data_IF_412903242401
#
_entry.id   IF_412903242401
#
_cell.length_a   1.000
_cell.length_b   1.000
_cell.length_c   1.000
_cell.angle_alpha   90.00
_cell.angle_beta   90.00
_cell.angle_gamma   90.00
#
_symmetry.space_group_name_H-M   'P 1'
#
loop_
_entity.id
_entity.type
_entity.pdbx_description
1 polymer ?
#
# COMPACT_ATOMS: atom_id res chain seq x y z
N UNK A 1 -11.82 8.00 -0.62
CA UNK A 1 -10.55 8.51 -0.86
C UNK A 1 -10.34 8.90 -2.28
N UNK A 2 -8.71 8.58 -2.43
CA UNK A 2 -7.83 8.29 -3.76
C UNK A 2 -8.09 6.78 -4.01
N UNK A 3 -8.04 6.01 -3.11
CA UNK A 3 -8.12 4.54 -3.51
C UNK A 3 -6.59 3.98 -3.03
N UNK A 4 -5.89 4.10 -1.99
CA UNK A 4 -4.74 3.82 -1.38
C UNK A 4 -4.65 2.34 -0.86
N UNK A 5 -6.19 1.83 -0.62
CA UNK A 5 -6.16 0.44 -0.08
C UNK A 5 -6.18 -0.39 -1.90
N UNK A 6 -7.02 -0.02 -2.24
CA UNK A 6 -6.98 -0.40 -3.77
C UNK A 6 -5.43 -0.37 -4.25
N UNK A 7 -4.80 0.22 -4.53
CA UNK A 7 -3.63 0.25 -5.05
C UNK A 7 -2.01 -0.39 -3.85
N UNK A 8 -2.52 -0.37 -3.00
CA UNK A 8 -1.84 -1.82 -2.06
C UNK A 8 -2.38 -2.91 -2.29
N UNK A 9 -3.39 -2.95 -2.55
CA UNK A 9 -3.83 -4.55 -2.83
C UNK A 9 -3.45 -5.15 -4.53
N UNK A 10 -3.64 -4.04 -5.15
CA UNK A 10 -3.14 -4.65 -7.04
C UNK A 10 -1.70 -4.37 -6.84
N UNK A 11 -0.83 -3.11 -6.19
CA UNK A 11 0.56 -3.55 -6.57
C UNK A 11 0.87 -4.96 -5.40
N UNK A 12 0.81 -5.55 -4.07
CA UNK A 12 0.58 -6.45 -3.51
C UNK A 12 0.24 -7.79 -4.14
N UNK A 13 -0.75 -8.29 -5.19
CA UNK A 13 -1.24 -8.86 -6.20
C UNK A 13 -0.02 -9.09 -7.03
N UNK A 14 0.19 -8.26 -7.65
CA UNK A 14 1.02 -8.20 -8.77
C UNK A 14 2.64 -8.57 -8.65
N UNK A 15 3.07 -7.76 -7.38
CA UNK A 15 4.24 -8.50 -7.10
C UNK A 15 4.26 -10.10 -6.39
N UNK A 16 3.15 -10.45 -5.42
CA UNK A 16 3.23 -11.93 -5.29
C UNK A 16 3.24 -13.03 -6.47
N UNK A 17 2.09 -12.53 -7.42
CA UNK A 17 1.98 -13.08 -8.92
C UNK A 17 3.33 -13.59 -9.24
N UNK A 18 3.97 -12.72 -9.57
CA UNK A 18 5.26 -12.77 -10.66
C UNK A 18 6.39 -13.06 -9.85
N UNK A 19 6.14 -13.44 -8.15
CA UNK A 19 7.64 -13.82 -7.51
C UNK A 19 7.23 -15.24 -6.72
N UNK A 20 8.52 -15.86 -6.15
CA UNK A 20 8.22 -17.03 -5.77
C UNK A 20 8.75 -16.65 -4.09
N UNK A 21 9.07 -15.44 -3.81
CA UNK A 21 9.42 -15.45 -2.62
C UNK A 21 7.96 -14.58 -2.03
N UNK A 22 7.95 -14.23 -0.33
CA UNK A 22 6.90 -14.12 -0.06
C UNK A 22 6.63 -12.44 0.56
N UNK A 23 5.34 -12.19 -0.33
CA UNK A 23 4.94 -10.49 -0.08
C UNK A 23 3.75 -10.49 0.95
N UNK A 24 3.82 -9.18 2.18
CA UNK A 24 3.01 -9.33 2.67
C UNK A 24 2.61 -7.48 2.82
N UNK A 25 1.01 -8.27 2.51
CA UNK A 25 0.27 -6.40 3.34
C UNK A 25 -0.44 -6.36 4.25
N UNK A 26 0.11 -5.07 4.91
CA UNK A 26 0.03 -4.64 6.59
C UNK A 26 -0.87 -4.13 6.54
N UNK A 27 -1.85 -3.96 6.88
CA UNK A 27 -3.03 -2.74 7.38
C UNK A 27 -2.95 -1.78 8.84
N UNK A 28 -2.10 -0.70 8.29
CA UNK A 28 -1.86 -0.17 9.24
C UNK A 28 -2.85 1.31 9.45
N UNK A 29 -4.05 1.24 8.72
CA UNK A 29 -4.72 1.89 9.02
C UNK A 29 -5.86 2.33 10.56
N UNK A 30 -5.40 3.98 10.76
CA UNK A 30 -5.97 3.73 12.50
C UNK A 30 -7.65 3.53 12.26
N UNK A 31 -8.27 3.84 11.68
CA UNK A 31 -9.85 4.01 11.07
C UNK A 31 -10.46 2.96 10.77
N UNK A 32 -10.13 2.06 11.19
CA UNK A 32 -10.57 0.36 10.57
C UNK A 32 -10.25 0.23 9.48
N UNK A 33 -9.18 -0.43 8.85
CA UNK A 33 -8.91 -0.43 7.50
C UNK A 33 -9.84 -1.61 6.74
N UNK A 34 -9.75 -1.71 5.41
CA UNK A 34 -10.39 -2.73 4.67
C UNK A 34 -9.58 -3.35 3.74
N UNK A 35 -8.30 -3.31 4.04
CA UNK A 35 -7.25 -4.35 3.33
C UNK A 35 -7.77 -5.41 2.64
N UNK A 36 -8.11 -6.54 4.36
CA UNK A 36 -8.04 -7.50 4.02
C UNK A 36 -9.51 -7.91 3.34
N UNK A 37 -10.12 -7.40 3.68
CA UNK A 37 -11.53 -7.34 2.79
C UNK A 37 -11.52 -7.11 1.20
N UNK A 38 -10.85 -6.34 0.83
CA UNK A 38 -10.20 -5.90 -0.78
C UNK A 38 -9.49 -7.06 -1.27
N UNK A 39 -8.35 -8.53 -0.73
CA UNK A 39 -7.59 -9.05 -0.80
C UNK A 39 -8.27 -10.65 -1.05
N UNK A 40 -9.14 -11.04 0.20
CA UNK A 40 -9.76 -12.14 0.41
C UNK A 40 -11.14 -12.05 0.94
N UNK A 41 -11.89 -12.66 0.89
CA UNK A 41 -13.12 -13.41 1.49
C UNK A 41 -13.71 -14.64 1.57
N UNK A 42 -14.17 -15.35 2.32
CA UNK A 42 -13.89 -14.58 3.89
C UNK A 42 -12.58 -14.67 4.54
N UNK A 43 -12.33 -13.86 5.57
CA UNK A 43 -11.11 -14.16 5.93
C UNK A 43 -11.36 -14.12 7.59
N UNK A 44 -10.43 -14.55 8.48
CA UNK A 44 -10.41 -14.80 9.96
C UNK A 44 -10.75 -13.41 10.47
N UNK A 45 -10.84 -13.80 11.85
CA UNK A 45 -10.35 -12.31 12.80
C UNK A 45 -9.23 -11.86 13.28
N UNK A 46 -8.23 -12.52 12.74
CA UNK A 46 -6.92 -12.46 13.32
C UNK A 46 -6.96 -10.66 12.57
N UNK A 47 -5.95 -10.36 13.19
CA UNK A 47 -5.42 -8.88 12.91
C UNK A 47 -3.69 -9.01 13.54
N UNK A 48 -3.33 -7.24 13.06
CA UNK A 48 -1.77 -6.85 13.24
C UNK A 48 -1.91 -6.52 15.46
N UNK A 49 -3.32 -6.52 15.76
CA UNK A 49 -2.95 -6.99 17.18
C UNK A 49 -2.69 -8.24 17.94
N UNK A 50 -3.31 -9.46 17.33
CA UNK A 50 -2.65 -10.68 17.58
C UNK A 50 -1.01 -10.99 17.07
N UNK A 51 -0.64 -10.13 16.00
CA UNK A 51 0.74 -10.45 16.03
C UNK A 51 1.67 -10.08 16.79
N UNK A 52 1.12 -8.63 17.35
CA UNK A 52 2.07 -7.64 18.19
C UNK A 52 2.02 -8.37 19.56
N UNK A 53 1.15 -9.20 20.11
CA UNK A 53 1.11 -9.65 21.32
C UNK A 53 2.01 -10.84 21.41
N UNK A 54 2.25 -11.28 19.93
CA UNK A 54 3.26 -12.83 19.89
C UNK A 54 4.26 -12.34 19.61
N UNK A 55 4.67 -11.04 18.87
CA UNK A 55 5.67 -10.61 18.16
C UNK A 55 7.12 -11.29 18.80
N UNK A 56 7.58 -11.20 20.08
CA UNK A 56 8.85 -11.64 20.62
C UNK A 56 8.36 -13.31 20.37
N UNK A 57 7.42 -14.31 20.20
CA UNK A 57 7.35 -15.51 20.59
C UNK A 57 7.55 -16.27 19.22
N UNK A 58 7.35 -15.42 17.85
CA UNK A 58 7.64 -15.65 16.40
C UNK A 58 9.06 -16.89 16.44
N UNK A 59 8.68 -18.24 15.82
CA UNK A 59 9.82 -19.01 15.85
C UNK A 59 9.68 -19.08 14.61
N UNK A 60 8.95 -19.13 13.41
CA UNK A 60 8.74 -19.31 12.38
C UNK A 60 8.07 -18.26 11.30
N UNK A 61 8.12 -19.08 10.38
CA UNK A 61 6.76 -18.57 9.06
C UNK A 61 5.27 -19.09 9.64
N UNK A 62 5.39 -20.44 9.92
CA UNK A 62 3.67 -21.08 10.09
C UNK A 62 3.15 -20.47 11.97
N UNK A 63 4.06 -19.56 13.04
CA UNK A 63 3.48 -19.12 13.48
C UNK A 63 2.28 -17.59 13.11
N UNK A 64 3.47 -16.88 11.50
CA UNK A 64 2.15 -15.73 11.11
C UNK A 64 1.38 -16.21 10.11
N UNK A 65 1.53 -17.48 9.82
CA UNK A 65 0.37 -17.86 8.80
C UNK A 65 -0.77 -18.20 9.13
N UNK A 66 -0.89 -18.34 10.96
CA UNK A 66 -2.12 -18.33 11.39
C UNK A 66 -2.72 -17.57 11.59
N UNK A 67 -1.96 -16.39 11.47
CA UNK A 67 -2.63 -15.01 11.51
C UNK A 67 -3.06 -14.05 10.27
N UNK A 68 -2.39 -14.48 9.15
CA UNK A 68 -2.65 -13.64 8.43
C UNK A 68 -3.59 -14.19 7.53
N UNK A 69 -3.73 -13.93 6.05
CA UNK A 69 -4.77 -14.54 5.33
C UNK A 69 -4.12 -14.67 3.98
N UNK A 70 -4.68 -15.23 2.86
CA UNK A 70 -4.10 -15.45 1.80
C UNK A 70 -4.55 -15.33 0.56
N UNK A 71 -5.01 -14.50 -0.57
CA UNK A 71 -5.56 -14.93 -1.94
C UNK A 71 -5.34 -15.96 -3.04
N UNK A 72 -5.67 -15.96 -4.07
CA UNK A 72 -5.08 -17.03 -5.05
C UNK A 72 -3.85 -16.55 -5.60
N UNK A 73 -2.93 -15.24 -5.37
CA UNK A 73 -1.85 -14.60 -6.18
C UNK A 73 -0.98 -15.29 -5.08
N UNK A 74 -0.99 -15.41 -3.55
CA UNK A 74 0.02 -15.69 -2.71
C UNK A 74 0.11 -14.85 -1.63
N UNK A 75 -0.89 -13.78 -2.07
CA UNK A 75 -0.28 -12.45 -0.86
C UNK A 75 -1.08 -12.83 0.46
N UNK A 76 -0.24 -12.55 1.13
CA UNK A 76 -0.23 -12.95 2.61
C UNK A 76 -0.88 -11.10 2.94
N UNK A 77 -1.94 -10.91 3.91
CA UNK A 77 -2.55 -10.23 4.16
C UNK A 77 -2.61 -9.75 5.84
N UNK A 78 -2.36 -8.81 6.61
CA UNK A 78 -2.29 -8.37 7.85
C UNK A 78 -3.23 -7.31 8.08
N UNK A 79 -4.56 -8.02 8.44
CA UNK A 79 -5.99 -7.52 8.42
C UNK A 79 -5.80 -6.05 9.71
N UNK A 80 -6.38 -5.03 9.87
CA UNK A 80 -6.49 -4.23 10.86
C UNK A 80 -7.49 -4.82 11.77
N UNK A 81 -7.51 -4.13 13.27
CA UNK A 81 -8.64 -5.12 13.71
C UNK A 81 -9.92 -4.45 13.93
N UNK A 82 -10.93 -5.71 13.73
CA UNK A 82 -12.10 -5.15 13.31
C UNK A 82 -12.87 -4.07 14.67
N UNK A 83 -12.53 -4.25 15.73
CA UNK A 83 -12.71 -2.82 16.66
C UNK A 83 -11.64 -1.84 16.42
N UNK A 84 -12.66 -0.36 16.06
CA UNK A 84 -12.26 0.98 15.42
C UNK A 84 -10.94 0.89 16.85
N UNK A 85 -11.38 0.70 18.21
CA UNK A 85 -10.69 1.47 18.94
C UNK A 85 -9.76 0.48 20.05
N UNK A 86 -9.56 -0.58 18.90
CA UNK A 86 -8.26 -1.23 19.35
C UNK A 86 -7.33 -0.36 17.73
N UNK A 87 -8.13 -0.89 16.73
CA UNK A 87 -7.39 -0.06 15.60
C UNK A 87 -6.73 1.18 15.70
N UNK A 88 -7.66 1.73 16.79
CA UNK A 88 -6.76 3.31 16.79
C UNK A 88 -5.21 3.53 17.58
N UNK A 89 -5.42 2.55 18.88
CA UNK A 89 -4.69 1.90 19.66
C UNK A 89 -3.37 1.71 19.36
N UNK A 90 -3.71 1.61 17.78
CA UNK A 90 -2.44 0.95 17.07
C UNK A 90 -0.77 1.90 17.15
N UNK A 91 -0.12 1.95 18.17
CA UNK A 91 0.88 3.10 17.76
C UNK A 91 2.08 2.50 17.09
N UNK A 92 2.98 3.34 16.79
CA UNK A 92 4.37 3.21 16.25
C UNK A 92 5.40 2.55 16.86
N UNK A 93 5.26 1.97 18.46
CA UNK A 93 5.97 1.05 18.83
C UNK A 93 5.11 -0.31 18.40
N UNK A 94 3.96 -0.72 18.27
CA UNK A 94 3.52 -1.52 17.38
C UNK A 94 3.53 -1.73 16.26
N UNK A 95 4.02 -1.03 15.76
CA UNK A 95 3.80 -0.79 14.26
C UNK A 95 5.47 -1.79 13.97
N UNK A 96 6.54 -0.83 14.46
CA UNK A 96 7.73 -1.72 14.65
C UNK A 96 8.07 -2.92 14.82
N UNK A 97 7.37 -3.50 15.93
CA UNK A 97 6.98 -4.81 16.11
C UNK A 97 6.46 -5.69 14.87
N UNK A 98 5.84 -5.07 14.30
CA UNK A 98 4.66 -5.65 13.34
C UNK A 98 5.59 -6.15 12.02
N UNK A 99 6.38 -4.62 11.76
CA UNK A 99 7.52 -4.55 10.65
C UNK A 99 8.71 -5.53 10.97
N UNK A 100 9.41 -5.52 12.02
CA UNK A 100 10.21 -6.19 12.33
C UNK A 100 10.54 -7.30 12.33
N UNK A 101 8.95 -8.19 12.69
CA UNK A 101 8.26 -9.78 12.10
C UNK A 101 8.38 -9.96 11.16
N UNK A 102 7.36 -8.93 10.43
CA UNK A 102 7.24 -9.43 8.63
C UNK A 102 8.78 -9.29 8.03
N UNK A 103 9.29 -8.31 8.20
CA UNK A 103 10.96 -8.13 8.06
C UNK A 103 11.50 -9.69 6.89
N UNK A 104 11.49 -10.19 8.34
CA UNK A 104 12.11 -11.46 8.88
C UNK A 104 12.43 -12.12 8.23
N UNK A 105 10.35 -12.47 7.84
CA UNK A 105 10.00 -13.70 6.96
C UNK A 105 9.45 -13.23 5.80
N UNK A 106 9.44 -12.08 4.86
CA UNK A 106 8.58 -11.47 3.52
C UNK A 106 9.57 -10.60 3.11
N UNK A 107 10.06 -11.05 1.92
CA UNK A 107 10.98 -10.00 0.67
C UNK A 107 10.52 -8.85 0.81
N UNK A 108 9.35 -8.55 1.03
CA UNK A 108 8.68 -7.27 0.73
C UNK A 108 7.59 -7.30 1.69
N UNK A 109 7.30 -5.77 2.20
CA UNK A 109 6.36 -5.44 2.75
C UNK A 109 5.54 -4.34 2.68
N UNK A 110 4.25 -4.46 2.26
CA UNK A 110 3.77 -3.03 1.93
C UNK A 110 2.74 -2.96 3.31
N UNK A 111 3.03 -1.67 3.26
CA UNK A 111 1.83 -0.56 4.51
C UNK A 111 1.03 -0.26 3.65
N UNK A 112 -0.21 0.00 4.17
CA UNK A 112 -1.53 0.91 3.92
C UNK A 112 -1.61 1.77 5.09
N UNK A 113 -1.43 3.02 5.28
CA UNK A 113 -1.43 3.86 5.95
C UNK A 113 -2.50 4.54 5.77
N UNK A 114 -3.42 5.00 7.28
CA UNK A 114 -4.42 5.51 6.71
C UNK A 114 -4.32 7.42 6.34
N UNK A 115 -5.89 7.86 6.30
CA UNK A 115 -5.88 9.36 5.71
C UNK A 115 -4.82 10.14 6.44
N UNK A 116 -4.44 11.18 6.12
CA UNK A 116 -3.62 12.01 6.18
C UNK A 116 -2.17 11.78 7.17
N UNK A 117 -1.41 12.92 7.02
CA UNK A 117 0.18 12.44 7.52
C UNK A 117 0.64 12.68 8.77
N UNK A 118 -0.58 13.35 9.09
CA UNK A 118 -0.41 13.65 10.93
C UNK A 118 -0.92 12.17 11.77
N UNK A 119 -0.61 11.23 12.03
CA UNK A 119 -0.87 9.77 12.47
C UNK A 119 0.40 9.19 13.43
N UNK A 120 0.30 8.37 14.54
CA UNK A 120 1.36 8.08 15.49
C UNK A 120 2.07 7.00 14.86
N UNK A 121 1.38 6.38 14.26
CA UNK A 121 2.16 5.32 13.17
C UNK A 121 3.01 5.73 11.83
N UNK A 122 2.44 6.99 11.08
CA UNK A 122 2.89 7.20 10.02
C UNK A 122 4.36 7.67 10.11
N UNK A 123 5.29 8.49 11.21
CA UNK A 123 6.43 8.58 11.65
C UNK A 123 6.94 6.98 11.69
N UNK A 124 6.74 5.69 11.91
CA UNK A 124 7.34 5.24 12.39
C UNK A 124 7.37 4.47 10.51
N UNK A 125 6.30 4.28 9.83
CA UNK A 125 6.13 3.69 8.54
C UNK A 125 7.05 4.57 7.86
N UNK A 126 7.28 6.07 7.79
CA UNK A 126 8.04 6.53 7.23
C UNK A 126 9.60 6.27 7.22
N UNK A 127 10.12 6.22 8.73
CA UNK A 127 11.25 5.91 9.00
C UNK A 127 11.75 4.41 8.29
N UNK A 128 10.98 3.65 8.43
CA UNK A 128 11.29 2.41 8.03
C UNK A 128 10.94 1.90 6.52
N UNK A 129 10.17 2.98 5.91
CA UNK A 129 9.84 2.35 4.20
C UNK A 129 11.10 3.05 3.54
N UNK A 130 11.49 1.78 2.50
CA UNK A 130 12.38 1.73 1.58
C UNK A 130 11.61 2.45 0.23
N UNK A 131 10.76 2.62 0.10
CA UNK A 131 10.16 3.36 -1.37
C UNK A 131 8.73 3.85 -0.22
N UNK A 132 8.54 4.95 -1.20
CA UNK A 132 6.73 5.16 -0.44
C UNK A 132 5.93 5.50 -1.80
N UNK A 133 5.07 5.02 -2.11
CA UNK A 133 4.15 5.24 -3.12
C UNK A 133 3.31 5.88 -2.80
N UNK A 134 3.09 7.23 -3.31
CA UNK A 134 1.74 8.30 -3.04
C UNK A 134 0.66 7.82 -3.99
N UNK A 135 -0.82 7.94 -3.97
CA UNK A 135 -1.51 7.40 -4.52
C UNK A 135 -2.16 9.24 -4.77
N UNK A 136 -2.66 9.81 -6.18
CA UNK A 136 -3.69 11.06 -6.40
C UNK A 136 -4.59 10.72 -7.21
N UNK A 137 -5.79 10.75 -6.64
CA UNK A 137 -7.19 10.91 -7.92
C UNK A 137 -6.55 11.88 -9.01
N UNK A 138 -7.60 12.28 -9.81
CA UNK A 138 -7.59 13.00 -10.77
C UNK A 138 -8.09 14.20 -10.45
N UNK A 139 -9.03 14.64 -9.54
CA UNK A 139 -9.43 16.01 -9.39
C UNK A 139 -8.48 17.10 -9.07
N UNK A 140 -8.32 18.30 -9.14
CA UNK A 140 -7.47 19.48 -8.84
C UNK A 140 -7.59 19.24 -7.46
N UNK A 141 -8.42 19.05 -6.64
CA UNK A 141 -8.21 19.04 -5.00
C UNK A 141 -6.93 17.37 -5.03
N UNK A 142 -8.01 16.60 -5.70
CA UNK A 142 -7.00 15.10 -4.77
C UNK A 142 -5.32 15.41 -5.42
N UNK A 143 -5.14 15.95 -6.42
CA UNK A 143 -3.68 15.81 -7.17
C UNK A 143 -3.11 17.27 -6.15
N UNK A 144 -4.08 18.54 -5.41
CA UNK A 144 -3.41 18.99 -4.47
C UNK A 144 -2.84 18.72 -3.13
N UNK A 145 -3.57 17.39 -2.88
CA UNK A 145 -3.14 16.81 -1.43
C UNK A 145 -2.07 15.96 -2.02
N UNK A 146 -1.79 15.41 -3.37
CA UNK A 146 -0.67 14.53 -3.50
C UNK A 146 0.37 15.51 -3.08
N UNK A 147 0.26 16.82 -4.29
CA UNK A 147 1.35 17.44 -4.38
C UNK A 147 2.12 18.25 -2.18
N UNK A 148 1.21 18.34 -1.99
CA UNK A 148 0.93 18.85 0.01
C UNK A 148 1.78 17.62 0.54
N UNK A 149 1.55 16.37 -0.03
CA UNK A 149 2.15 15.16 0.91
C UNK A 149 3.48 15.03 0.43
N UNK A 150 3.95 15.37 -1.00
CA UNK A 150 5.55 15.70 -1.65
C UNK A 150 5.98 16.69 -0.20
N UNK A 151 5.54 17.88 -0.75
CA UNK A 151 5.66 19.40 0.09
C UNK A 151 6.03 19.00 1.34
N UNK A 152 5.43 18.31 2.39
CA UNK A 152 5.27 17.77 3.75
C UNK A 152 6.63 16.73 3.54
N UNK A 153 6.89 16.01 3.16
CA UNK A 153 7.87 14.70 3.04
C UNK A 153 9.45 15.69 2.67
N UNK A 154 9.33 16.81 1.92
CA UNK A 154 11.08 17.42 2.36
C UNK A 154 11.05 18.45 2.74
N UNK A 155 10.27 18.63 3.70
CA UNK A 155 9.90 19.67 4.74
C UNK A 155 10.65 19.17 5.85
N UNK A 156 10.09 17.76 6.02
CA UNK A 156 10.16 17.17 7.43
C UNK A 156 10.90 16.02 7.12
N UNK A 157 11.89 16.13 6.83
CA UNK A 157 13.25 15.15 6.91
C UNK A 157 12.98 13.87 5.79
N UNK A 158 12.26 14.12 5.00
CA UNK A 158 12.29 12.94 4.08
C UNK A 158 12.38 13.35 2.94
N UNK A 159 13.18 14.53 2.25
CA UNK A 159 13.77 14.83 0.68
C UNK A 159 13.88 13.33 -0.04
N UNK A 160 14.88 12.59 0.76
CA UNK A 160 15.42 11.81 -0.48
C UNK A 160 13.93 10.73 -0.92
N UNK A 161 13.06 10.58 0.48
CA UNK A 161 12.23 9.43 0.10
C UNK A 161 11.17 10.03 -1.09
N UNK A 162 10.88 11.63 -0.50
CA UNK A 162 10.09 12.32 -1.45
C UNK A 162 10.40 12.08 -3.25
N UNK A 163 12.02 12.14 -2.95
CA UNK A 163 12.51 12.24 -4.48
C UNK A 163 12.35 10.99 -5.22
N UNK A 164 12.54 9.70 -4.44
CA UNK A 164 12.59 9.17 -5.00
C UNK A 164 11.21 8.11 -5.42
N UNK A 165 9.91 8.61 -4.59
CA UNK A 165 8.67 8.20 -5.11
C UNK A 165 8.39 8.15 -6.01
N UNK A 166 7.30 6.81 -5.93
CA UNK A 166 6.41 6.54 -7.26
C UNK A 166 5.26 7.55 -6.79
N UNK A 167 4.69 8.10 -8.01
CA UNK A 167 2.96 9.08 -7.67
C UNK A 167 2.36 7.69 -8.47
N UNK A 168 1.32 7.40 -7.98
CA UNK A 168 -0.18 6.59 -8.70
C UNK A 168 -1.04 7.53 -9.08
N UNK A 169 -1.38 7.77 -10.33
CA UNK A 169 -2.71 8.57 -10.92
C UNK A 169 -3.71 7.64 -10.94
N UNK A 170 -4.45 7.55 -9.55
CA UNK A 170 -5.77 6.28 -10.10
C UNK A 170 -7.34 7.02 -10.33
N UNK A 171 -7.13 6.42 -11.68
CA UNK A 171 -9.08 7.05 -11.97
C UNK A 171 -9.96 5.82 -11.46
N UNK A 172 -10.41 6.68 -10.48
CA UNK A 172 -11.42 5.94 -9.57
C UNK A 172 -13.01 5.93 -9.90
N UNK A 173 -13.33 6.61 -11.02
CA UNK A 173 -14.68 7.12 -11.98
C UNK A 173 -14.39 6.79 -13.06
N UNK A 174 -15.65 6.19 -14.11
CA UNK A 174 -15.66 5.98 -15.19
C UNK A 174 -15.75 7.54 -16.22
N UNK A 175 -15.50 7.55 -17.66
CA UNK A 175 -15.31 8.89 -17.86
C UNK A 175 -13.74 9.15 -18.37
N UNK A 176 -13.80 10.39 -19.43
CA UNK A 176 -12.75 11.09 -19.48
C UNK A 176 -12.22 12.06 -17.86
N UNK A 177 -10.77 11.87 -17.72
CA UNK A 177 -10.62 12.85 -16.15
C UNK A 177 -10.73 14.09 -16.51
N UNK A 178 -11.22 14.68 -15.18
CA UNK A 178 -11.69 16.30 -15.30
C UNK A 178 -10.38 17.45 -15.23
N UNK A 179 -9.21 16.55 -14.45
CA UNK A 179 -8.29 17.00 -15.18
C UNK A 179 -7.29 16.52 -16.00
N UNK A 180 -6.56 17.15 -16.65
CA UNK A 180 -5.54 16.62 -18.17
C UNK A 180 -4.45 15.46 -17.43
N UNK A 181 -4.50 14.47 -17.57
CA UNK A 181 -3.48 13.65 -17.85
C UNK A 181 -2.28 13.86 -17.87
N UNK A 182 -1.68 14.43 -18.82
CA UNK A 182 -0.80 14.89 -19.49
C UNK A 182 -0.19 15.84 -18.66
N UNK A 183 -0.93 16.46 -17.97
CA UNK A 183 -0.57 17.99 -17.26
C UNK A 183 0.01 17.89 -16.36
N UNK A 184 -1.04 16.19 -15.41
CA UNK A 184 -0.70 16.02 -13.82
C UNK A 184 0.57 14.87 -13.89
N UNK A 185 0.54 14.37 -14.96
CA UNK A 185 2.05 13.32 -15.41
C UNK A 185 2.74 14.39 -15.17
N UNK A 186 3.10 15.59 -15.98
CA UNK A 186 4.04 16.07 -16.46
C UNK A 186 4.43 16.54 -15.00
N UNK A 187 3.06 17.68 -14.06
CA UNK A 187 3.77 18.16 -12.77
C UNK A 187 4.29 17.23 -12.22
N UNK A 188 3.75 15.79 -12.25
CA UNK A 188 4.47 14.42 -10.59
C UNK A 188 5.66 14.22 -10.93
N UNK A 189 5.73 14.17 -12.84
CA UNK A 189 7.45 13.68 -12.88
C UNK A 189 8.49 14.85 -13.12
N UNK A 190 8.27 16.32 -12.67
CA UNK A 190 9.29 17.09 -11.75
C UNK A 190 9.90 16.65 -10.67
N UNK A 191 8.80 15.96 -9.81
CA UNK A 191 8.75 16.03 -7.82
C UNK A 191 9.08 14.69 -7.39
N UNK A 192 8.84 13.48 -8.56
CA UNK A 192 9.25 12.20 -7.81
C UNK A 192 9.68 11.34 -8.99
N UNK A 193 10.10 10.36 -8.33
CA UNK A 193 10.88 9.12 -9.45
C UNK A 193 10.09 8.91 -10.96
N UNK A 194 9.08 8.70 -10.72
CA UNK A 194 7.82 7.57 -11.56
C UNK A 194 6.83 7.89 -11.37
N UNK A 195 5.91 7.74 -12.36
CA UNK A 195 4.47 7.88 -12.29
C UNK A 195 3.80 7.28 -13.25
N UNK A 196 2.83 6.49 -12.29
CA UNK A 196 1.91 5.49 -12.76
C UNK A 196 0.50 5.74 -13.18
N UNK A 197 -0.20 5.63 -14.43
CA UNK A 197 -1.76 5.55 -14.57
C UNK A 197 -2.48 4.10 -14.03
N UNK A 198 -3.29 4.57 -13.42
CA UNK A 198 -3.96 2.95 -13.10
C UNK A 198 -5.09 3.63 -13.61
N UNK A 199 -6.19 2.81 -14.45
CA UNK A 199 -6.91 3.07 -15.35
C UNK A 199 -8.38 2.70 -14.67
N UNK A 200 -9.34 3.31 -14.71
CA UNK A 200 -11.00 3.04 -13.90
C UNK A 200 -11.15 1.02 -14.45
N UNK A 201 -11.32 0.40 -13.55
CA UNK A 201 -11.81 -0.63 -13.94
C UNK A 201 -12.95 -0.99 -13.28
N UNK A 202 -14.10 -1.98 -13.80
CA UNK A 202 -15.28 -2.01 -13.29
C UNK A 202 -15.35 -2.89 -11.75
N UNK A 203 -14.59 -3.91 -12.09
CA UNK A 203 -14.51 -4.87 -10.86
C UNK A 203 -13.97 -4.24 -9.68
N UNK A 204 -12.74 -2.96 -9.80
CA UNK A 204 -12.60 -2.42 -8.40
C UNK A 204 -13.37 -1.49 -7.86
N UNK A 205 -14.59 -0.74 -9.36
CA UNK A 205 -15.40 0.07 -8.56
C UNK A 205 -16.42 -0.48 -7.86
N UNK A 206 -16.20 -1.87 -7.92
CA UNK A 206 -17.56 -2.33 -7.26
C UNK A 206 -17.80 -2.21 -5.60
N UNK A 207 -16.17 -2.14 -5.53
CA UNK A 207 -16.62 -2.43 -3.91
C UNK A 207 -15.72 -3.94 -2.96
N UNK A 208 -16.01 -4.79 -4.23
CA UNK A 208 -15.99 -5.83 -3.41
C UNK A 208 -14.32 -6.78 -3.01
N UNK A 209 -14.08 -7.54 -3.19
CA UNK A 209 -12.97 -8.48 -2.86
C UNK A 209 -12.19 -8.46 -4.85
N UNK A 210 -11.45 -8.22 -4.96
CA UNK A 210 -9.89 -7.95 -6.14
C UNK A 210 -9.98 -9.29 -5.99
N UNK A 211 -10.33 -9.93 -7.47
CA UNK A 211 -9.66 -11.03 -7.81
C UNK A 211 -8.54 -10.70 -9.36
N UNK A 212 -7.60 -10.84 -8.84
CA UNK A 212 -6.20 -9.89 -10.35
C UNK A 212 -6.64 -10.72 -11.50
N UNK A 213 -6.88 -12.23 -11.57
CA UNK A 213 -6.84 -12.42 -12.99
C UNK A 213 -8.28 -11.87 -13.61
N UNK A 214 -9.34 -11.47 -13.00
CA UNK A 214 -10.65 -10.94 -13.62
C UNK A 214 -10.67 -9.47 -13.55
N UNK A 215 -9.11 -8.78 -13.59
CA UNK A 215 -9.28 -7.43 -13.77
C UNK A 215 -9.02 -7.24 -15.12
N UNK A 216 -9.61 -5.88 -15.75
CA UNK A 216 -8.92 -5.75 -16.93
C UNK A 216 -7.48 -6.01 -17.52
N UNK A 217 -7.17 -6.80 -19.13
CA UNK A 217 -5.29 -6.31 -19.00
C UNK A 217 -4.91 -4.67 -18.81
N UNK A 218 -5.25 -3.77 -19.42
CA UNK A 218 -4.80 -2.62 -19.21
C UNK A 218 -4.72 -2.30 -17.60
N UNK A 219 -5.41 -2.51 -16.65
CA UNK A 219 -5.56 -2.58 -15.02
C UNK A 219 -4.17 -3.69 -14.81
N UNK A 220 -4.09 -4.95 -15.17
CA UNK A 220 -3.15 -5.41 -14.76
C UNK A 220 -1.67 -5.22 -15.62
N UNK A 221 -1.71 -5.11 -16.33
CA UNK A 221 -0.17 -3.77 -17.29
C UNK A 221 0.08 -2.71 -15.94
N UNK A 222 -0.73 -2.00 -15.53
CA UNK A 222 -0.36 -0.94 -14.85
C UNK A 222 -0.38 -1.09 -13.13
N UNK A 223 -0.49 -2.04 -12.85
CA UNK A 223 -0.15 -2.99 -11.47
C UNK A 223 0.99 -4.02 -11.44
N UNK A 224 1.41 -4.63 -13.29
CA UNK A 224 2.74 -5.13 -12.73
C UNK A 224 4.11 -3.79 -13.10
N UNK A 225 3.66 -2.79 -14.25
CA UNK A 225 4.32 -1.61 -14.22
C UNK A 225 4.46 -1.24 -12.95
N UNK A 226 3.99 -0.85 -11.68
CA UNK A 226 3.73 -0.31 -10.91
C UNK A 226 5.09 -1.21 -10.05
N UNK A 227 4.86 -2.41 -9.71
CA UNK A 227 5.47 -3.40 -9.65
C UNK A 227 7.07 -3.38 -9.72
N UNK A 228 7.36 -3.48 -11.01
CA UNK A 228 8.40 -3.76 -11.81
C UNK A 228 9.54 -2.58 -11.03
N UNK A 229 8.36 -1.28 -10.99
CA UNK A 229 9.35 0.37 -10.70
C UNK A 229 9.89 0.26 -9.19
N UNK A 230 8.66 -0.40 -8.62
CA UNK A 230 8.99 0.02 -6.68
C UNK A 230 10.45 -1.35 -6.68
N UNK A 231 10.31 -2.51 -7.38
CA UNK A 231 11.55 -3.10 -7.26
C UNK A 231 12.85 -2.96 -7.91
N UNK A 232 13.17 -2.17 -8.93
CA UNK A 232 13.96 -1.38 -9.55
C UNK A 232 14.34 -0.36 -8.25
N UNK A 233 13.70 0.69 -8.24
CA UNK A 233 14.05 1.35 -7.02
C UNK A 233 14.50 0.55 -5.47
N UNK A 234 14.25 -0.33 -4.78
CA UNK A 234 14.39 -0.94 -4.10
C UNK A 234 16.21 -1.69 -4.37
N UNK A 235 16.53 -2.24 -5.39
CA UNK A 235 17.48 -2.49 -6.15
C UNK A 235 18.75 -1.60 -6.52
N UNK A 236 17.81 -0.13 -6.81
CA UNK A 236 19.21 0.84 -6.58
C UNK A 236 19.22 1.39 -5.14
N UNK A 237 18.99 1.10 -4.29
CA UNK A 237 18.72 1.92 -3.01
C UNK A 237 19.79 0.44 -2.17
N UNK A 238 19.66 -0.71 -2.68
CA UNK A 238 20.54 -1.61 -1.97
C UNK A 238 21.91 -1.64 -2.69
N UNK A 239 22.01 -0.93 -3.92
CA UNK A 239 23.23 -1.24 -4.69
C UNK A 239 24.33 -0.13 -4.01
#
# INVERSE_FOLDING_TARGET
>A
GVGKTTITALLGMALADAREDRVIAVDANPDRGTLAERIVRPHHSKSVRDLVRIHDDVKGYHDISAIVARDATRLDVLASDADPRIAEAFSDSDYRDVAGVAAHYYSLVLTDTGTGIVHSVMSATLDLADQIVIVSGLSVDEARLASETLTWLETNGYEEQAREAIVVLNQSTPGTPLVRLNELQAHFATRARSVVRVPYDPQIAGGGTIVFANLLPETRIAARELAALLVEGLRAKAA
#
